data_IF_274831183169
#
_entry.id   IF_274831183169
#
_cell.length_a   1.000
_cell.length_b   1.000
_cell.length_c   1.000
_cell.angle_alpha   90.00
_cell.angle_beta   90.00
_cell.angle_gamma   90.00
#
_symmetry.space_group_name_H-M   'P 1'
#
loop_
_entity.id
_entity.type
_entity.pdbx_description
1 polymer ?
#
# COMPACT_ATOMS: atom_id res chain seq x y z
N UNK A 1 -0.77 -3.87 14.08
CA UNK A 1 0.30 -4.45 14.00
C UNK A 1 0.69 -5.10 15.28
N UNK A 2 1.46 -6.84 14.86
CA UNK A 2 1.37 -7.58 15.92
C UNK A 2 2.98 -7.63 16.12
N UNK A 3 3.35 -7.20 16.90
CA UNK A 3 5.17 -6.93 17.07
C UNK A 3 5.59 -8.31 17.15
N UNK A 4 5.40 -8.94 18.11
CA UNK A 4 5.63 -10.21 18.38
C UNK A 4 5.45 -11.44 17.45
N UNK A 5 4.95 -11.17 16.62
CA UNK A 5 4.52 -12.41 15.05
C UNK A 5 5.23 -11.39 14.29
N UNK A 6 5.49 -10.52 14.25
CA UNK A 6 5.90 -10.00 12.88
C UNK A 6 5.00 -9.30 11.72
N UNK A 7 3.96 -9.24 12.07
CA UNK A 7 3.02 -9.52 10.63
C UNK A 7 1.89 -8.04 10.91
N UNK A 8 1.71 -7.49 10.06
CA UNK A 8 0.55 -6.50 9.70
C UNK A 8 -0.51 -6.96 9.07
N UNK A 9 -1.95 -6.44 9.96
CA UNK A 9 -3.00 -6.90 9.06
C UNK A 9 -3.90 -5.47 8.98
N UNK A 10 -4.15 -5.36 7.55
CA UNK A 10 -4.86 -4.05 7.07
C UNK A 10 -6.09 -4.67 6.57
N UNK A 11 -7.15 -3.60 6.89
CA UNK A 11 -8.30 -3.84 6.38
C UNK A 11 -9.03 -3.27 5.75
N UNK A 12 -9.50 -4.20 4.69
CA UNK A 12 -9.93 -3.03 3.28
C UNK A 12 -11.50 -3.64 3.19
N UNK A 13 -12.36 -2.68 3.08
CA UNK A 13 -13.50 -2.80 2.28
C UNK A 13 -13.49 -2.71 0.45
N UNK A 14 -14.17 -4.11 0.17
CA UNK A 14 -14.22 -4.13 -1.47
C UNK A 14 -15.82 -4.45 -2.15
N UNK A 15 -15.78 -3.93 -3.34
CA UNK A 15 -17.44 -5.02 -4.05
C UNK A 15 -16.90 -6.44 -4.38
N UNK A 16 -15.40 -7.07 -4.36
CA UNK A 16 -15.45 -8.13 -5.27
C UNK A 16 -14.26 -8.17 -4.09
N UNK A 17 -14.18 -9.33 -3.19
CA UNK A 17 -13.72 -10.07 -2.16
C UNK A 17 -12.96 -11.24 -2.67
N UNK A 18 -13.12 -12.08 -4.28
CA UNK A 18 -12.74 -12.73 -4.11
C UNK A 18 -11.23 -12.84 -4.72
N UNK A 19 -10.32 -13.29 -4.97
CA UNK A 19 -9.09 -13.88 -5.02
C UNK A 19 -8.12 -12.79 -5.97
N UNK A 20 -9.25 -13.46 -7.19
CA UNK A 20 -8.66 -12.42 -8.78
C UNK A 20 -9.49 -11.21 -8.65
N UNK A 21 -10.65 -11.03 -7.91
CA UNK A 21 -11.01 -9.29 -7.94
C UNK A 21 -10.71 -8.44 -7.18
N UNK A 22 -10.32 -9.21 -6.24
CA UNK A 22 -9.26 -7.87 -4.94
C UNK A 22 -7.85 -8.16 -5.13
N UNK A 23 -6.86 -9.08 -5.96
CA UNK A 23 -5.52 -9.00 -6.48
C UNK A 23 -5.94 -7.95 -7.91
N UNK A 24 -6.71 -7.66 -8.77
CA UNK A 24 -6.71 -6.67 -9.43
C UNK A 24 -6.99 -6.01 -8.56
N UNK A 25 -7.75 -5.35 -7.54
CA UNK A 25 -7.97 -4.10 -6.81
C UNK A 25 -6.41 -3.77 -6.24
N UNK A 26 -5.30 -4.87 -5.44
CA UNK A 26 -4.16 -4.35 -5.03
C UNK A 26 -3.45 -3.90 -5.73
N UNK A 27 -3.53 -4.07 -7.13
CA UNK A 27 -2.63 -3.67 -8.27
C UNK A 27 -2.96 -1.99 -8.97
N UNK A 28 -4.37 -2.25 -9.05
CA UNK A 28 -4.97 -0.95 -9.27
C UNK A 28 -4.32 0.34 -8.20
N UNK A 29 -5.02 -0.43 -6.99
CA UNK A 29 -4.64 1.07 -6.01
C UNK A 29 -3.18 0.88 -5.55
N UNK A 30 -2.27 0.22 -5.51
CA UNK A 30 -0.88 0.09 -5.34
C UNK A 30 -0.84 -0.24 -3.62
N UNK A 31 -2.19 -1.00 -3.50
CA UNK A 31 -1.75 -1.57 -1.91
C UNK A 31 -0.26 -2.01 -1.65
N UNK A 32 0.10 -2.91 -2.51
CA UNK A 32 1.57 -3.10 -2.07
C UNK A 32 2.75 -2.23 -1.95
N UNK A 33 2.58 -1.42 -2.58
CA UNK A 33 2.96 0.35 -2.15
C UNK A 33 2.95 0.77 -0.75
N UNK A 34 2.00 0.73 -0.27
CA UNK A 34 1.40 0.77 1.20
C UNK A 34 2.55 0.43 2.19
N UNK A 35 1.66 -1.46 1.57
CA UNK A 35 2.96 -2.53 2.31
C UNK A 35 3.86 -2.32 2.64
N UNK A 36 4.69 -2.43 1.54
CA UNK A 36 6.17 -2.29 1.79
C UNK A 36 6.73 -0.89 2.64
N UNK A 37 6.24 -0.27 2.54
CA UNK A 37 6.23 1.28 3.25
C UNK A 37 5.83 1.08 4.64
N UNK A 38 4.86 0.08 4.66
CA UNK A 38 4.58 0.02 6.61
C UNK A 38 5.81 -1.16 6.72
N UNK A 39 5.83 -2.16 6.03
CA UNK A 39 6.97 -3.22 6.33
C UNK A 39 8.24 -2.80 6.73
N UNK A 40 8.51 -2.20 6.24
CA UNK A 40 9.73 -1.45 6.17
C UNK A 40 9.93 -0.41 7.60
N UNK A 41 8.94 0.34 7.57
CA UNK A 41 8.60 1.10 8.49
C UNK A 41 9.39 0.61 9.69
N UNK A 42 8.22 -0.64 10.23
CA UNK A 42 8.30 -1.31 11.75
C UNK A 42 8.75 -2.47 11.74
N UNK A 43 9.85 -3.00 10.50
CA UNK A 43 10.27 -4.12 10.15
C UNK A 43 9.95 -5.48 10.44
N UNK A 44 8.46 -5.11 9.68
CA UNK A 44 7.94 -6.84 9.50
C UNK A 44 8.02 -8.04 8.60
N UNK A 45 7.67 -8.89 9.33
CA UNK A 45 7.99 -9.74 8.54
C UNK A 45 7.09 -10.61 7.18
N UNK A 46 5.92 -10.10 7.59
CA UNK A 46 4.82 -10.63 6.26
C UNK A 46 3.77 -9.30 6.60
N UNK A 47 2.92 -9.24 5.52
CA UNK A 47 2.04 -8.26 5.57
C UNK A 47 0.41 -9.14 4.98
N UNK A 48 -0.72 -9.18 5.56
CA UNK A 48 -1.53 -9.52 5.06
C UNK A 48 -3.09 -8.43 5.20
N UNK A 49 -3.69 -8.69 4.37
CA UNK A 49 -4.81 -7.77 3.62
C UNK A 49 -6.35 -8.09 4.25
N UNK A 50 -7.18 -8.04 5.17
CA UNK A 50 -8.91 -8.83 5.32
C UNK A 50 -9.89 -7.97 4.32
N UNK A 51 -9.70 -8.67 3.25
CA UNK A 51 -11.13 -7.99 2.57
C UNK A 51 -12.30 -8.16 2.59
N UNK A 52 -12.96 -7.36 3.35
CA UNK A 52 -14.41 -7.66 3.20
C UNK A 52 -15.38 -6.83 2.24
N UNK A 53 -16.27 -7.34 1.71
CA UNK A 53 -17.45 -7.25 0.84
C UNK A 53 -18.52 -6.01 1.11
N UNK A 54 -18.38 -5.06 0.63
CA UNK A 54 -19.58 -3.69 1.17
C UNK A 54 -21.22 -4.76 0.72
N UNK A 55 -21.43 -5.32 0.22
CA UNK A 55 -22.75 -6.02 0.59
C UNK A 55 -22.81 -7.44 0.58
N UNK A 56 -24.11 -7.62 0.96
CA UNK A 56 -24.63 -9.23 1.81
C UNK A 56 -24.27 -10.18 0.72
N UNK A 57 -23.49 -11.12 1.41
CA UNK A 57 -23.00 -11.94 2.16
C UNK A 57 -22.26 -11.13 2.83
N UNK A 58 -21.22 -10.57 2.71
CA UNK A 58 -20.29 -9.40 3.47
C UNK A 58 -19.31 -10.61 3.64
N UNK A 59 -18.93 -11.51 2.15
CA UNK A 59 -17.30 -11.93 2.48
C UNK A 59 -16.55 -11.49 2.53
N UNK A 60 -15.12 -12.67 3.43
CA UNK A 60 -14.36 -12.08 3.75
C UNK A 60 -13.41 -12.85 3.03
N UNK A 61 -12.03 -12.74 2.69
CA UNK A 61 -10.84 -12.36 2.31
C UNK A 61 -9.51 -12.95 2.75
N UNK A 62 -9.38 -13.34 2.78
CA UNK A 62 -7.26 -13.18 3.40
C UNK A 62 -6.58 -13.17 2.31
N UNK A 63 -5.39 -11.96 2.09
CA UNK A 63 -4.37 -12.07 0.94
C UNK A 63 -3.52 -11.87 1.89
N UNK A 64 -2.36 -12.33 1.21
CA UNK A 64 -1.05 -12.07 1.56
C UNK A 64 -0.46 -11.70 0.74
N UNK A 65 0.13 -10.15 1.04
CA UNK A 65 1.17 -9.87 -0.25
C UNK A 65 2.39 -10.10 -0.37
N UNK A 66 3.00 -10.74 -1.27
CA UNK A 66 4.25 -11.37 -1.72
C UNK A 66 4.95 -10.97 -2.01
N UNK A 67 6.77 -11.62 -1.50
CA UNK A 67 8.12 -10.48 -1.55
C UNK A 67 7.90 -10.21 -2.78
N UNK A 68 7.73 -10.90 -4.52
CA UNK A 68 7.56 -9.82 -5.34
C UNK A 68 6.70 -8.84 -5.80
N UNK A 69 6.05 -8.53 -5.34
CA UNK A 69 5.01 -7.14 -5.08
C UNK A 69 5.57 -6.17 -3.64
N UNK A 70 5.94 -7.09 -2.74
CA UNK A 70 6.43 -5.93 -1.98
C UNK A 70 8.29 -4.97 -2.67
N UNK A 71 8.93 -5.99 -3.14
CA UNK A 71 10.04 -5.09 -3.60
C UNK A 71 9.53 -4.44 -4.85
N UNK A 72 8.46 -4.42 -5.70
CA UNK A 72 8.25 -3.42 -6.57
C UNK A 72 7.60 -2.35 -6.04
N UNK A 73 6.64 -2.70 -4.63
CA UNK A 73 6.01 -1.03 -4.13
C UNK A 73 7.46 -0.75 -2.65
N UNK A 74 8.52 -1.31 -2.90
CA UNK A 74 9.87 -0.49 -2.38
C UNK A 74 10.51 0.37 -3.55
N UNK A 75 10.41 -0.30 -4.44
CA UNK A 75 10.90 1.14 -5.77
C UNK A 75 9.99 2.24 -6.43
N UNK A 76 8.48 1.84 -5.84
CA UNK A 76 7.57 2.88 -6.03
C UNK A 76 8.13 3.90 -5.02
N UNK A 77 7.94 3.40 -3.34
CA UNK A 77 8.00 4.07 -2.41
C UNK A 77 9.34 4.95 -1.92
N UNK A 78 10.49 4.46 -2.48
CA UNK A 78 11.74 5.27 -2.59
C UNK A 78 11.72 5.76 -4.02
N UNK A 79 10.94 6.06 -4.93
CA UNK A 79 11.23 6.89 -6.28
C UNK A 79 10.32 8.00 -5.90
N UNK A 80 9.49 7.60 -4.65
CA UNK A 80 8.52 9.08 -4.44
C UNK A 80 9.27 9.91 -3.15
N UNK A 81 9.76 8.91 -2.12
CA UNK A 81 11.13 9.96 -1.40
C UNK A 81 12.00 10.45 -2.15
N UNK A 82 12.75 10.26 -3.32
CA UNK A 82 13.62 10.81 -3.55
C UNK A 82 13.37 11.85 -4.60
N UNK A 83 11.78 12.29 -5.38
CA UNK A 83 11.51 13.24 -5.39
C UNK A 83 10.80 14.40 -4.74
N UNK A 84 10.23 13.77 -3.61
CA UNK A 84 10.26 14.83 -2.53
C UNK A 84 11.54 15.38 -1.83
N UNK A 85 12.82 14.54 -1.45
CA UNK A 85 14.37 15.17 -1.50
C UNK A 85 14.63 15.77 -2.50
N UNK A 86 14.62 15.80 -3.45
CA UNK A 86 14.38 16.98 -4.72
C UNK A 86 14.36 17.69 -5.11
N UNK A 87 12.80 17.67 -4.59
CA UNK A 87 12.01 18.82 -4.59
C UNK A 87 12.60 19.79 -3.18
N UNK A 88 12.74 19.01 -2.10
CA UNK A 88 12.56 20.18 -0.53
C UNK A 88 14.66 20.57 -0.83
N UNK A 89 14.94 20.15 -1.24
CA UNK A 89 16.55 20.33 -0.85
C UNK A 89 16.85 21.60 -2.53
N UNK A 90 15.74 21.82 -3.63
CA UNK A 90 15.80 22.82 -4.55
C UNK A 90 14.79 23.76 -4.25
N UNK A 91 13.89 23.32 -3.05
CA UNK A 91 13.06 24.22 -2.88
C UNK A 91 11.67 24.75 -4.67
N UNK A 92 11.99 23.25 -5.59
CA UNK A 92 10.88 23.38 -6.50
C UNK A 92 9.82 22.25 -6.36
N UNK A 93 8.77 23.02 -6.45
CA UNK A 93 7.33 22.37 -6.05
C UNK A 93 6.67 22.58 -7.56
N UNK A 94 7.01 21.79 -8.61
CA UNK A 94 6.16 21.82 -9.36
C UNK A 94 5.01 21.18 -9.55
N UNK A 95 3.26 21.77 -10.22
CA UNK A 95 2.29 21.42 -9.67
C UNK A 95 2.18 19.52 -10.68
N UNK A 96 2.63 19.30 -11.30
CA UNK A 96 2.84 17.54 -11.36
C UNK A 96 2.68 16.59 -10.13
N UNK A 97 4.70 17.36 -9.56
CA UNK A 97 4.82 16.63 -8.91
C UNK A 97 4.02 16.94 -7.14
N UNK A 98 3.78 18.12 -6.93
CA UNK A 98 2.79 18.05 -5.90
C UNK A 98 1.68 17.66 -5.94
N UNK A 99 0.87 17.20 -7.48
CA UNK A 99 -0.66 16.37 -7.26
C UNK A 99 0.20 14.80 -7.50
N UNK A 100 0.84 14.75 -7.48
CA UNK A 100 1.60 12.89 -7.05
C UNK A 100 1.76 12.64 -6.08
N UNK A 101 2.66 13.53 -5.10
CA UNK A 101 2.71 13.36 -3.62
C UNK A 101 1.85 13.54 -3.24
N UNK A 102 0.92 14.80 -3.56
CA UNK A 102 -0.23 14.13 -2.47
C UNK A 102 -1.42 12.67 -2.76
N UNK A 103 -1.12 12.72 -4.15
CA UNK A 103 -1.84 11.28 -4.48
C UNK A 103 -1.47 9.77 -3.38
N UNK A 104 0.24 9.91 -3.56
CA UNK A 104 0.54 8.92 -2.85
C UNK A 104 0.82 8.91 -1.26
N UNK A 105 0.38 10.31 -0.61
CA UNK A 105 0.21 10.16 0.70
C UNK A 105 -1.00 9.70 0.61
N UNK A 106 -2.52 9.62 0.27
CA UNK A 106 -3.80 9.58 0.53
C UNK A 106 -3.44 7.89 0.16
N UNK A 107 -2.62 6.93 -0.77
CA UNK A 107 -2.40 6.12 -0.46
C UNK A 107 -1.91 5.13 0.76
N UNK A 108 -1.22 6.24 1.04
CA UNK A 108 0.03 5.78 2.73
C UNK A 108 -1.33 5.89 3.69
N UNK A 109 -1.76 6.86 3.65
CA UNK A 109 -2.48 6.96 5.01
C UNK A 109 -3.42 6.72 5.16
N UNK A 110 -4.85 6.13 4.27
CA UNK A 110 -5.98 5.76 4.05
C UNK A 110 -6.20 4.13 4.51
#
# INVERSE_FOLDING_TARGET
YKKDLGIIVDLKTTQDSSYNGFASSVRKFKYYKQAAFYMDAVKADEFYIVAIEKSPPFSINIIQIGNELLDKGRELYNRDLEIYKYCTENDYWPAEVMIILIKNLKEVYI
#
